data_IF_737855431038
#
_entry.id   IF_737855431038
#
_cell.length_a   1.000
_cell.length_b   1.000
_cell.length_c   1.000
_cell.angle_alpha   90.00
_cell.angle_beta   90.00
_cell.angle_gamma   90.00
#
_symmetry.space_group_name_H-M   'P 1'
#
loop_
_entity.id
_entity.type
_entity.pdbx_description
1 polymer ?
#
# COMPACT_ATOMS: atom_id res chain seq x y z
N UNK A 1 -3.00 -50.29 -16.79
CA UNK A 1 -3.53 -50.03 -15.86
C UNK A 1 -3.15 -49.07 -15.43
N UNK A 2 -3.36 -47.69 -16.58
CA UNK A 2 -2.48 -46.24 -15.84
C UNK A 2 -3.71 -45.73 -14.65
N UNK A 3 -2.57 -45.78 -13.29
CA UNK A 3 -3.35 -45.17 -11.71
C UNK A 3 -3.07 -43.71 -12.14
N UNK A 4 -4.26 -43.30 -12.45
CA UNK A 4 -4.40 -41.85 -12.83
C UNK A 4 -4.68 -40.96 -11.24
N UNK A 5 -3.35 -40.56 -10.41
CA UNK A 5 -3.46 -39.96 -9.52
C UNK A 5 -4.16 -38.95 -9.28
N UNK A 6 -5.16 -39.03 -8.48
CA UNK A 6 -6.63 -37.82 -9.03
C UNK A 6 -6.32 -37.17 -7.57
N UNK A 7 -5.69 -36.54 -7.21
CA UNK A 7 -5.28 -35.44 -6.47
C UNK A 7 -4.73 -34.25 -6.31
N UNK A 8 -4.77 -33.68 -7.72
CA UNK A 8 -4.04 -32.55 -8.29
C UNK A 8 -4.43 -31.35 -7.10
N UNK A 9 -3.45 -30.92 -6.55
CA UNK A 9 -3.52 -29.92 -5.52
C UNK A 9 -3.50 -28.03 -6.40
N UNK A 10 -5.08 -28.13 -6.43
CA UNK A 10 -5.52 -26.35 -6.98
C UNK A 10 -4.91 -25.13 -5.78
N UNK A 11 -4.37 -24.48 -6.07
CA UNK A 11 -3.25 -23.84 -7.23
C UNK A 11 -1.70 -23.21 -6.74
N UNK A 12 -0.74 -23.33 -7.72
CA UNK A 12 0.12 -22.91 -7.30
C UNK A 12 0.23 -21.87 -8.27
N UNK A 13 0.50 -20.62 -8.36
CA UNK A 13 0.85 -19.53 -9.13
C UNK A 13 0.88 -19.49 -10.40
N UNK A 14 1.10 -21.20 -11.28
CA UNK A 14 1.54 -21.53 -12.40
C UNK A 14 2.85 -21.26 -12.38
N UNK A 15 3.47 -21.29 -14.12
CA UNK A 15 4.82 -21.18 -14.35
C UNK A 15 4.53 -20.08 -14.38
N UNK A 16 6.02 -19.07 -14.28
CA UNK A 16 6.21 -17.76 -14.62
C UNK A 16 6.59 -17.59 -15.93
N UNK A 17 5.93 -16.34 -16.46
CA UNK A 17 6.02 -14.76 -16.03
C UNK A 17 4.37 -14.88 -15.22
N UNK A 18 4.38 -14.37 -13.93
CA UNK A 18 3.13 -14.16 -13.45
C UNK A 18 2.53 -12.68 -13.72
N UNK A 19 1.43 -12.46 -14.24
CA UNK A 19 1.01 -11.00 -14.54
C UNK A 19 0.05 -10.97 -13.17
N UNK A 20 0.38 -9.54 -13.10
CA UNK A 20 -0.69 -8.79 -11.83
C UNK A 20 -0.63 -7.47 -12.60
N UNK A 21 -2.49 -7.34 -12.48
CA UNK A 21 -2.89 -6.16 -12.83
C UNK A 21 -4.08 -5.72 -11.66
N UNK A 22 -3.64 -4.02 -11.27
CA UNK A 22 -4.32 -3.51 -10.53
C UNK A 22 -4.41 -2.01 -9.86
N UNK A 23 -4.26 -1.29 -8.81
CA UNK A 23 -3.82 -0.21 -8.37
C UNK A 23 -2.48 -0.12 -7.57
N UNK A 24 -1.67 0.77 -7.19
CA UNK A 24 -0.82 0.84 -6.42
C UNK A 24 -0.90 2.50 -5.88
N UNK A 25 -0.14 2.44 -4.36
CA UNK A 25 -0.06 4.11 -3.78
C UNK A 25 1.21 3.88 -3.24
N UNK A 26 2.12 4.33 -3.89
CA UNK A 26 3.55 4.83 -3.33
C UNK A 26 3.58 6.01 -2.33
N UNK A 27 3.75 5.45 -1.05
CA UNK A 27 4.77 6.78 -0.17
C UNK A 27 5.87 6.49 0.35
N UNK A 28 6.93 7.58 0.06
CA UNK A 28 8.08 7.31 0.14
C UNK A 28 8.53 8.14 1.43
N UNK A 29 8.90 7.58 2.25
CA UNK A 29 10.09 8.53 3.52
C UNK A 29 11.32 8.56 3.25
N UNK A 30 11.93 9.49 4.50
CA UNK A 30 13.64 9.12 4.61
C UNK A 30 13.56 8.83 5.99
N UNK A 31 13.76 7.49 5.88
CA UNK A 31 14.09 6.69 7.52
C UNK A 31 15.65 6.61 7.26
N UNK A 32 15.82 6.84 8.87
CA UNK A 32 17.16 6.78 9.44
C UNK A 32 17.89 5.85 9.15
N UNK A 33 18.96 6.10 8.52
CA UNK A 33 20.08 4.36 8.25
C UNK A 33 20.14 3.20 9.35
N UNK A 34 20.22 3.95 10.97
CA UNK A 34 20.12 3.08 11.76
C UNK A 34 18.92 2.65 12.24
N UNK A 35 17.64 2.84 11.84
CA UNK A 35 16.36 2.31 11.73
C UNK A 35 16.22 0.91 11.18
N UNK A 36 16.46 1.38 9.44
CA UNK A 36 16.88 0.64 8.59
C UNK A 36 17.62 -0.46 8.89
N UNK A 37 18.74 -0.06 9.00
CA UNK A 37 19.52 -1.53 9.68
C UNK A 37 19.06 -2.64 10.52
N UNK A 38 18.12 -2.44 11.42
CA UNK A 38 17.55 -3.40 12.15
C UNK A 38 16.72 -4.34 11.51
N UNK A 39 16.70 -3.93 10.27
CA UNK A 39 15.96 -5.02 9.24
C UNK A 39 16.55 -5.75 8.19
N UNK A 40 17.34 -4.59 7.62
CA UNK A 40 18.40 -5.36 6.40
C UNK A 40 19.40 -5.97 6.93
N UNK A 41 19.79 -6.94 6.35
CA UNK A 41 20.90 -7.87 6.59
C UNK A 41 22.12 -7.12 6.42
N UNK A 42 23.19 -7.09 7.44
CA UNK A 42 24.36 -6.87 7.63
C UNK A 42 25.50 -6.64 6.28
N UNK A 43 25.34 -7.53 5.69
CA UNK A 43 26.26 -8.14 4.52
C UNK A 43 25.37 -6.98 2.97
N UNK A 44 24.13 -6.72 3.53
CA UNK A 44 23.80 -5.70 2.46
C UNK A 44 23.88 -4.39 2.71
N UNK A 45 24.45 -3.60 1.40
CA UNK A 45 25.27 -2.30 1.49
C UNK A 45 23.84 -1.40 1.55
N UNK A 46 23.03 -0.81 2.42
CA UNK A 46 22.29 -0.10 2.47
C UNK A 46 22.87 1.44 1.47
N UNK A 47 21.56 2.24 0.50
CA UNK A 47 22.30 3.17 0.44
C UNK A 47 21.47 4.24 1.09
N UNK A 48 22.53 5.06 1.79
CA UNK A 48 21.97 6.21 2.40
C UNK A 48 23.37 7.50 2.13
N UNK A 49 22.40 8.89 2.68
CA UNK A 49 22.93 9.70 2.51
C UNK A 49 22.67 10.72 4.01
N UNK A 50 23.61 11.24 4.60
CA UNK A 50 23.36 12.18 5.57
C UNK A 50 22.89 11.08 7.03
N UNK A 51 22.89 10.26 6.99
CA UNK A 51 22.43 8.97 7.81
C UNK A 51 20.77 8.93 7.74
N UNK A 52 20.43 8.90 6.65
CA UNK A 52 18.93 8.28 6.04
C UNK A 52 19.12 7.69 4.31
N UNK A 53 17.94 7.15 4.78
CA UNK A 53 18.03 5.87 3.44
C UNK A 53 16.51 6.25 3.02
N UNK A 54 16.03 5.68 1.64
CA UNK A 54 14.82 6.00 1.14
C UNK A 54 14.27 4.75 1.28
N UNK A 55 12.82 4.69 2.38
CA UNK A 55 11.74 3.84 2.88
C UNK A 55 10.77 4.72 2.01
N UNK A 56 9.63 3.90 3.14
CA UNK A 56 8.21 4.42 3.21
C UNK A 56 7.57 2.76 3.07
N UNK A 57 6.40 2.64 1.97
CA UNK A 57 5.73 1.56 2.14
C UNK A 57 4.94 1.70 0.41
N UNK A 58 4.23 0.26 -0.10
CA UNK A 58 3.34 0.89 -1.08
C UNK A 58 1.82 0.03 -0.70
N UNK A 59 1.40 0.18 -1.13
CA UNK A 59 -0.42 -0.41 -0.98
C UNK A 59 -0.65 -0.79 -2.49
N UNK A 60 -0.96 -2.27 -2.48
CA UNK A 60 -1.46 -2.72 -4.40
C UNK A 60 -3.06 -2.72 -3.88
N UNK A 61 -3.96 -3.13 -4.82
CA UNK A 61 -4.85 -3.65 -4.87
C UNK A 61 -4.98 -4.15 -6.16
N UNK A 62 -4.84 -5.28 -6.04
CA UNK A 62 -5.10 -6.24 -7.38
C UNK A 62 -6.39 -6.85 -7.99
N UNK A 63 -6.64 -6.45 -9.12
CA UNK A 63 -7.74 -6.75 -9.97
C UNK A 63 -7.75 -7.97 -10.79
N UNK A 64 -6.53 -8.29 -11.00
CA UNK A 64 -6.00 -9.19 -11.43
C UNK A 64 -4.88 -9.98 -11.01
N UNK A 65 -4.85 -11.42 -11.10
CA UNK A 65 -3.49 -11.94 -10.53
C UNK A 65 -3.76 -13.99 -10.46
N UNK A 66 -2.46 -14.57 -10.45
CA UNK A 66 -2.90 -15.91 -10.59
C UNK A 66 -3.53 -16.53 -8.91
N UNK A 67 -2.98 -15.42 -7.99
CA UNK A 67 -3.45 -15.66 -6.44
C UNK A 67 -5.15 -15.24 -6.53
N UNK A 68 -5.68 -14.73 -8.01
CA UNK A 68 -7.47 -14.05 -7.61
C UNK A 68 -7.33 -12.78 -7.77
N UNK A 69 -7.99 -11.89 -6.46
CA UNK A 69 -7.83 -10.78 -6.10
C UNK A 69 -7.25 -10.77 -4.66
N UNK A 70 -6.75 -9.70 -4.57
CA UNK A 70 -6.25 -9.46 -3.21
C UNK A 70 -5.48 -8.07 -2.76
N UNK A 71 -5.25 -7.58 -1.63
CA UNK A 71 -4.72 -6.19 -1.22
C UNK A 71 -3.10 -6.86 -0.87
N UNK A 72 -2.04 -6.04 -1.28
CA UNK A 72 -0.71 -5.98 -0.64
C UNK A 72 -0.22 -4.92 0.09
N UNK A 73 0.06 -4.72 1.43
CA UNK A 73 0.51 -3.74 1.73
C UNK A 73 2.79 -3.94 1.98
N UNK A 74 2.91 -3.43 1.56
CA UNK A 74 4.48 -3.77 1.73
C UNK A 74 5.08 -2.76 2.33
N UNK A 75 6.05 -2.78 3.71
CA UNK A 75 7.03 -1.71 3.68
C UNK A 75 8.45 -1.90 4.03
N UNK A 76 8.87 -1.02 3.43
CA UNK A 76 10.06 -0.77 2.54
C UNK A 76 11.34 -0.33 3.98
N UNK A 77 12.26 -0.99 4.28
CA UNK A 77 13.09 -0.63 5.12
C UNK A 77 13.88 0.60 4.43
N UNK A 78 14.40 0.47 3.44
CA UNK A 78 15.41 1.17 2.92
C UNK A 78 15.70 0.71 1.58
N UNK A 79 16.88 1.39 0.52
CA UNK A 79 17.29 1.01 -0.51
C UNK A 79 18.67 0.32 -0.32
N UNK A 80 18.74 -0.77 -0.86
CA UNK A 80 20.60 -1.70 -0.62
C UNK A 80 20.99 -1.59 -1.93
N UNK A 81 22.24 -1.52 -2.06
CA UNK A 81 22.55 -1.57 -3.69
C UNK A 81 22.77 -2.93 -3.89
N UNK A 82 22.16 -3.03 -4.49
CA UNK A 82 22.42 -4.44 -5.81
C UNK A 82 23.40 -3.88 -6.97
N UNK A 83 24.19 -4.27 -7.64
CA UNK A 83 24.61 -4.05 -8.72
C UNK A 83 24.37 -4.27 -10.00
N UNK A 84 23.86 -3.43 -10.86
CA UNK A 84 24.34 -2.07 -11.24
C UNK A 84 23.81 -1.15 -10.58
N UNK A 85 22.22 -1.45 -10.09
CA UNK A 85 20.97 -0.63 -9.49
C UNK A 85 20.73 -0.86 -8.08
N UNK A 86 19.86 -0.23 -7.52
CA UNK A 86 19.39 -0.67 -6.23
C UNK A 86 18.34 -1.02 -6.10
N UNK A 87 17.70 -1.70 -4.85
CA UNK A 87 16.63 -2.48 -4.64
C UNK A 87 15.57 -2.04 -3.13
N UNK A 88 14.96 -2.07 -3.11
CA UNK A 88 13.75 -1.82 -1.95
C UNK A 88 14.13 -2.96 -1.33
N UNK A 89 14.15 -3.04 0.06
CA UNK A 89 14.27 -4.27 1.12
C UNK A 89 13.29 -4.44 1.75
N UNK A 90 12.22 -5.09 1.28
CA UNK A 90 11.17 -5.24 2.11
C UNK A 90 10.78 -6.31 3.26
N UNK A 91 10.39 -4.66 4.40
CA UNK A 91 10.83 -5.35 5.84
C UNK A 91 10.13 -6.28 6.24
N UNK A 92 8.76 -6.27 5.94
CA UNK A 92 7.43 -6.75 5.85
C UNK A 92 6.23 -6.65 4.66
N UNK A 93 6.09 -7.73 4.26
CA UNK A 93 4.69 -7.96 3.60
C UNK A 93 3.20 -8.16 4.05
N UNK A 94 1.93 -7.93 3.94
CA UNK A 94 0.75 -7.84 4.11
C UNK A 94 0.32 -8.10 3.04
N UNK A 95 -1.11 -9.36 3.07
CA UNK A 95 -1.66 -9.73 2.17
C UNK A 95 -2.82 -9.88 2.69
N UNK A 96 -3.76 -10.34 2.07
CA UNK A 96 -5.08 -11.23 2.34
C UNK A 96 -5.66 -12.04 1.46
N UNK A 97 -4.40 -13.00 0.38
CA UNK A 97 -5.07 -13.87 0.43
C UNK A 97 -3.91 -14.84 0.87
N UNK A 98 -4.76 -16.22 1.31
CA UNK A 98 -3.52 -17.40 1.68
C UNK A 98 -2.35 -17.70 0.92
N UNK A 99 -2.88 -17.65 -0.04
CA UNK A 99 -1.82 -18.66 -1.32
C UNK A 99 -0.64 -17.78 -2.09
N UNK A 100 -1.26 -15.85 -1.80
CA UNK A 100 -0.40 -15.02 -2.34
C UNK A 100 1.22 -14.80 -0.99
N UNK A 101 0.81 -15.22 0.39
CA UNK A 101 1.11 -15.35 1.08
C UNK A 101 2.10 -16.79 1.08
N UNK A 102 1.90 -17.31 1.21
CA UNK A 102 2.46 -19.13 0.71
C UNK A 102 3.24 -18.97 -0.42
N UNK A 103 3.07 -18.29 -1.42
CA UNK A 103 3.98 -18.38 -2.77
C UNK A 103 5.09 -17.19 -2.33
N UNK A 104 4.37 -15.91 -1.91
CA UNK A 104 5.39 -15.03 -1.65
C UNK A 104 6.83 -15.32 -0.42
N UNK A 105 6.48 -16.56 -0.04
CA UNK A 105 7.50 -17.20 1.15
C UNK A 105 8.64 -18.13 0.41
N UNK A 106 7.74 -19.38 -0.08
CA UNK A 106 8.17 -20.47 -0.63
C UNK A 106 8.71 -20.03 -1.64
N UNK A 107 8.36 -19.05 -2.79
CA UNK A 107 9.03 -19.05 -4.18
C UNK A 107 9.93 -17.79 -4.07
N UNK A 108 9.25 -16.69 -3.83
CA UNK A 108 10.50 -15.65 -3.89
C UNK A 108 10.83 -15.05 -2.44
N UNK A 109 10.71 -16.11 -1.35
CA UNK A 109 11.46 -15.56 -0.24
C UNK A 109 10.78 -14.56 0.31
N UNK A 110 9.88 -14.00 0.04
CA UNK A 110 9.52 -12.74 0.83
C UNK A 110 8.76 -12.62 2.34
N UNK A 111 8.76 -11.66 3.37
CA UNK A 111 8.72 -11.99 4.55
C UNK A 111 6.45 -11.35 4.73
N UNK A 112 6.26 -12.22 3.49
CA UNK A 112 4.66 -12.45 3.84
C UNK A 112 4.18 -12.56 5.14
N UNK A 113 3.17 -11.93 5.52
CA UNK A 113 1.78 -12.41 6.90
C UNK A 113 0.80 -12.41 6.36
N UNK A 114 -0.06 -12.69 6.69
CA UNK A 114 -1.72 -13.05 6.26
C UNK A 114 -2.27 -11.59 6.91
N UNK A 115 -2.66 -10.61 6.36
CA UNK A 115 -3.34 -9.46 7.01
C UNK A 115 -5.10 -9.30 6.52
N UNK A 116 -5.93 -8.73 7.42
CA UNK A 116 -7.16 -8.24 6.54
C UNK A 116 -7.20 -6.99 6.34
N UNK A 117 -7.92 -6.56 5.45
CA UNK A 117 -7.87 -4.84 4.68
C UNK A 117 -9.53 -4.80 4.92
N UNK A 118 -9.52 -3.81 5.38
CA UNK A 118 -10.77 -2.83 5.72
C UNK A 118 -11.07 -1.75 4.92
N UNK A 119 -11.71 -1.79 3.63
CA UNK A 119 -11.73 -0.67 2.89
C UNK A 119 -12.87 -0.01 2.91
N UNK A 120 -13.11 1.61 4.03
CA UNK A 120 -14.46 2.54 4.44
C UNK A 120 -14.14 3.28 3.50
N UNK A 121 -15.30 3.90 2.33
CA UNK A 121 -15.40 4.87 1.64
C UNK A 121 -16.80 5.73 2.09
N UNK A 122 -15.85 7.28 2.70
CA UNK A 122 -16.91 8.46 2.92
C UNK A 122 -16.86 9.21 1.65
N UNK A 123 -18.77 9.55 1.40
CA UNK A 123 -18.26 10.36 1.05
C UNK A 123 -18.36 12.21 1.43
N UNK A 124 -17.38 12.78 1.43
CA UNK A 124 -17.73 14.16 1.93
C UNK A 124 -18.61 15.12 1.11
N UNK A 125 -19.24 15.88 1.99
CA UNK A 125 -20.08 16.81 1.29
C UNK A 125 -19.05 18.18 1.60
N UNK A 126 -18.75 18.91 0.30
CA UNK A 126 -17.93 19.93 0.00
C UNK A 126 -18.99 21.31 1.09
N UNK A 127 -18.47 21.66 1.59
CA UNK A 127 -19.05 23.17 2.52
C UNK A 127 -19.05 23.87 1.53
N UNK A 128 -19.78 24.97 0.94
CA UNK A 128 -19.47 26.21 0.37
C UNK A 128 -18.71 27.11 1.29
N UNK A 129 -17.85 26.98 0.39
CA UNK A 129 -16.34 28.06 0.79
C UNK A 129 -17.19 29.52 0.82
N UNK A 130 -17.39 29.94 2.12
CA UNK A 130 -18.06 31.38 2.39
C UNK A 130 -17.47 32.79 2.16
N UNK A 131 -17.87 32.68 1.21
CA UNK A 131 -17.61 33.86 0.54
C UNK A 131 -17.35 35.23 1.63
N UNK A 132 -16.72 35.99 1.94
CA UNK A 132 -16.74 37.02 2.57
C UNK A 132 -16.24 37.85 1.51
N UNK A 133 -17.25 38.90 1.08
CA UNK A 133 -17.06 39.98 0.52
C UNK A 133 -16.42 39.99 -1.43
N UNK A 134 -17.18 40.23 -1.99
CA UNK A 134 -17.40 40.75 -3.46
C UNK A 134 -18.73 40.75 -3.97
N UNK A 135 -19.33 42.15 -4.02
CA UNK A 135 -20.89 42.28 -4.32
C UNK A 135 -20.49 42.17 -6.17
N UNK A 136 -21.70 41.84 -6.97
CA UNK A 136 -21.87 41.92 -8.33
C UNK A 136 -21.87 40.68 -8.96
N UNK A 137 -22.59 40.04 -9.18
CA UNK A 137 -22.66 38.92 -10.28
C UNK A 137 -24.31 38.89 -10.59
N UNK A 138 -25.17 39.20 -11.64
CA UNK A 138 -26.11 39.40 -11.83
C UNK A 138 -26.17 38.12 -13.08
N UNK A 139 -27.43 37.53 -12.73
CA UNK A 139 -28.53 36.38 -13.66
C UNK A 139 -27.52 35.26 -14.46
N UNK A 140 -27.14 34.33 -13.83
CA UNK A 140 -26.74 32.94 -14.70
C UNK A 140 -27.39 31.80 -13.66
N UNK A 141 -28.16 31.02 -14.53
CA UNK A 141 -28.71 29.41 -13.67
C UNK A 141 -27.26 28.96 -13.78
N UNK A 142 -26.63 28.62 -12.74
CA UNK A 142 -25.94 27.85 -12.14
C UNK A 142 -26.28 26.02 -11.87
N UNK A 143 -26.04 25.41 -12.89
CA UNK A 143 -26.22 24.13 -12.74
C UNK A 143 -24.89 24.00 -11.22
N UNK A 144 -25.20 23.74 -10.26
CA UNK A 144 -24.50 23.39 -8.67
C UNK A 144 -24.23 21.58 -9.11
N UNK A 145 -23.18 21.50 -10.02
CA UNK A 145 -22.50 20.05 -10.21
C UNK A 145 -21.52 20.29 -8.86
N UNK A 146 -22.27 19.46 -7.38
CA UNK A 146 -21.71 19.01 -6.59
C UNK A 146 -20.22 18.05 -6.63
N UNK A 147 -18.87 18.72 -6.43
CA UNK A 147 -18.01 17.82 -6.43
C UNK A 147 -18.24 17.68 -5.13
N UNK A 148 -18.10 15.80 -5.26
CA UNK A 148 -18.14 15.05 -4.15
C UNK A 148 -17.01 14.42 -3.62
N UNK A 149 -15.85 14.37 -2.64
CA UNK A 149 -14.59 14.27 -2.03
C UNK A 149 -14.61 13.24 -1.24
N UNK A 150 -14.00 12.22 -1.87
CA UNK A 150 -14.36 10.73 -1.74
C UNK A 150 -12.60 10.27 -0.74
N UNK A 151 -13.25 10.01 0.45
CA UNK A 151 -12.40 9.81 1.72
C UNK A 151 -12.61 8.33 1.70
N UNK A 152 -11.32 7.49 1.66
CA UNK A 152 -11.05 6.18 1.52
C UNK A 152 -10.35 6.01 2.56
N UNK A 153 -10.53 5.24 4.02
CA UNK A 153 -9.91 4.47 5.26
C UNK A 153 -9.58 3.51 4.80
N UNK A 154 -8.24 2.72 4.94
CA UNK A 154 -7.96 1.34 5.11
C UNK A 154 -7.33 1.13 6.38
N UNK A 155 -7.92 0.14 6.60
CA UNK A 155 -7.40 -0.30 8.13
C UNK A 155 -6.99 -1.56 8.23
N UNK A 156 -5.70 -1.95 8.08
CA UNK A 156 -4.80 -2.95 8.14
C UNK A 156 -4.68 -3.87 9.48
N UNK A 157 -4.85 -4.87 9.62
CA UNK A 157 -5.18 -5.73 10.74
C UNK A 157 -4.08 -7.51 10.57
N UNK A 158 -3.39 -7.17 11.51
CA UNK A 158 -2.57 -8.86 10.95
C UNK A 158 -3.23 -9.86 11.42
N UNK A 159 -3.10 -10.87 11.24
CA UNK A 159 -3.66 -12.25 11.54
C UNK A 159 -2.49 -13.26 11.85
N UNK A 160 -1.49 -13.09 13.44
CA UNK A 160 -1.20 -14.23 13.80
C UNK A 160 -2.06 -14.85 15.13
N UNK A 161 -1.30 -16.54 14.63
CA UNK A 161 -1.80 -17.36 15.77
C UNK A 161 -3.48 -17.13 16.69
N UNK A 162 -4.09 -16.95 15.77
CA UNK A 162 -5.53 -16.57 16.55
C UNK A 162 -5.87 -15.07 17.48
N UNK A 163 -5.12 -14.11 17.16
CA UNK A 163 -5.27 -12.58 17.65
C UNK A 163 -5.19 -12.33 16.58
N UNK A 164 -5.88 -11.17 16.14
CA UNK A 164 -5.91 -9.83 15.23
C UNK A 164 -5.19 -8.75 15.86
N UNK A 165 -4.32 -8.51 15.42
CA UNK A 165 -3.46 -6.89 15.86
C UNK A 165 -3.58 -5.93 14.78
N UNK A 166 -4.01 -4.68 14.99
CA UNK A 166 -4.27 -3.81 14.47
C UNK A 166 -2.61 -2.88 14.05
N UNK A 167 -2.28 -2.88 12.69
CA UNK A 167 -1.15 -2.81 12.41
C UNK A 167 -1.12 -0.96 11.68
N UNK A 168 -1.94 -0.70 11.15
CA UNK A 168 -1.69 1.06 10.48
C UNK A 168 -3.45 0.59 9.99
N UNK A 169 -3.32 2.36 10.15
CA UNK A 169 -4.83 3.02 9.57
C UNK A 169 -4.12 4.19 8.67
N UNK A 170 -4.27 3.49 7.59
CA UNK A 170 -4.09 4.30 5.50
C UNK A 170 -5.33 5.26 5.34
N UNK A 171 -5.40 6.31 5.65
CA UNK A 171 -6.40 7.37 5.10
C UNK A 171 -5.98 8.05 3.59
N UNK A 172 -6.64 7.88 2.55
CA UNK A 172 -6.48 8.57 1.54
C UNK A 172 -7.72 9.45 1.34
N UNK A 173 -7.54 10.88 0.85
CA UNK A 173 -8.14 11.55 0.09
C UNK A 173 -8.10 11.59 -0.83
N UNK A 174 -8.43 11.12 -1.75
CA UNK A 174 -9.30 11.56 -3.57
C UNK A 174 -10.02 12.77 -3.53
N UNK A 175 -9.35 13.55 -3.35
CA UNK A 175 -10.19 14.52 -4.42
C UNK A 175 -9.78 14.13 -5.97
N UNK A 176 -10.78 13.85 -6.98
CA UNK A 176 -10.72 13.82 -7.81
C UNK A 176 -10.98 15.67 -8.93
N UNK A 177 -10.26 15.94 -9.21
CA UNK A 177 -10.34 17.37 -9.97
C UNK A 177 -10.99 16.97 -11.17
N UNK A 178 -12.57 17.67 -11.45
CA UNK A 178 -12.79 17.59 -12.41
C UNK A 178 -11.68 18.71 -13.40
N UNK A 179 -10.67 18.04 -13.99
CA UNK A 179 -10.48 18.58 -15.34
C UNK A 179 -10.12 20.41 -15.61
N UNK A 180 -8.52 20.74 -15.02
CA UNK A 180 -8.12 22.16 -15.32
C UNK A 180 -7.08 22.18 -14.26
N UNK A 181 -6.12 21.49 -14.02
CA UNK A 181 -4.91 22.20 -13.90
C UNK A 181 -3.70 21.10 -13.89
N UNK A 182 -2.86 21.90 -14.54
CA UNK A 182 -1.49 21.01 -15.20
C UNK A 182 -0.64 21.22 -13.59
N UNK A 183 -1.26 20.64 -12.38
CA UNK A 183 -0.85 19.85 -11.64
C UNK A 183 -0.78 19.23 -10.70
N UNK A 184 -1.05 18.07 -10.79
CA UNK A 184 -1.74 17.05 -10.04
C UNK A 184 -0.74 15.99 -9.36
N UNK A 185 -0.69 16.40 -7.86
CA UNK A 185 0.46 15.92 -6.76
C UNK A 185 0.29 14.64 -6.43
N UNK A 186 -0.75 13.73 -6.95
CA UNK A 186 -1.39 12.65 -6.24
C UNK A 186 -2.31 13.35 -5.04
N UNK A 187 -3.03 12.17 -4.56
CA UNK A 187 -3.63 12.16 -3.65
C UNK A 187 -3.22 12.68 -2.29
N UNK A 188 -3.83 13.19 -1.36
CA UNK A 188 -3.29 13.55 0.13
C UNK A 188 -3.37 12.28 0.99
N UNK A 189 -2.26 11.76 1.43
CA UNK A 189 -2.32 10.56 2.17
C UNK A 189 -2.34 10.99 3.54
N UNK A 190 -2.94 10.23 4.78
CA UNK A 190 -2.99 10.36 6.22
C UNK A 190 -2.65 9.09 6.57
N UNK A 191 -1.38 8.34 7.16
CA UNK A 191 -1.52 7.52 8.12
C UNK A 191 -1.26 7.56 9.53
N UNK A 192 -2.12 6.50 9.92
CA UNK A 192 -1.48 6.35 11.41
C UNK A 192 -1.22 5.61 11.71
N UNK A 193 -0.32 5.28 12.96
CA UNK A 193 0.27 3.60 13.63
C UNK A 193 -0.21 3.69 14.82
N UNK A 194 -0.68 2.68 15.05
CA UNK A 194 -1.10 2.25 16.67
C UNK A 194 0.03 1.96 17.41
N UNK A 195 0.34 3.11 18.48
CA UNK A 195 1.65 3.46 19.29
C UNK A 195 3.09 1.96 19.21
N UNK A 196 3.63 2.23 18.33
CA UNK A 196 4.79 1.06 17.66
C UNK A 196 5.69 1.06 18.81
N UNK A 197 5.41 0.15 19.95
CA UNK A 197 6.92 -0.26 21.29
C UNK A 197 7.44 -1.51 20.24
N UNK A 198 8.38 -0.86 19.90
CA UNK A 198 9.98 -1.94 19.01
C UNK A 198 10.18 -2.22 20.57
N UNK A 199 10.09 -3.73 20.77
CA UNK A 199 10.92 -4.34 22.04
C UNK A 199 11.66 -5.60 21.29
N UNK A 200 12.95 -5.14 20.69
CA UNK A 200 14.23 -5.67 20.34
C UNK A 200 13.80 -6.70 21.71
N UNK A 201 13.86 -8.36 20.73
CA UNK A 201 14.53 -9.66 21.72
C UNK A 201 15.81 -9.89 21.55
#
# INVERSE_FOLDING_TARGET
MEVKDTNSTQLAYGEPPWIFKGSALYQLHLVKAETARAFVPKDCRLVEAFGYTLGGFFLASYDDSPAGFFDELVVIAGLVWNPPTSCAWAARVLVDSNEACLHGRKVVGLPSQVARFSKKITALPRTPKSKTSSVLSTVGLRTSSASYRNNMDIEVTEIKKQRAINICNINLNTAVPRQESKEWMGPLIKMSLPNFRLSAG
#
